data_IF_243783592818
#
_entry.id   IF_243783592818
#
_cell.length_a   1.000
_cell.length_b   1.000
_cell.length_c   1.000
_cell.angle_alpha   90.00
_cell.angle_beta   90.00
_cell.angle_gamma   90.00
#
_symmetry.space_group_name_H-M   'P 1'
#
loop_
_entity.id
_entity.type
_entity.pdbx_description
1 polymer ?
#
# COMPACT_ATOMS: atom_id res chain seq x y z
N UNK A 1 43.23 -15.51 13.83
CA UNK A 1 44.32 -14.89 13.37
C UNK A 1 44.45 -14.10 12.46
N UNK A 2 44.03 -12.58 11.81
CA UNK A 2 45.16 -12.04 11.98
C UNK A 2 46.69 -12.31 11.39
N UNK A 3 46.70 -11.67 10.18
CA UNK A 3 46.92 -10.19 9.50
C UNK A 3 47.51 -9.93 8.56
N UNK A 4 47.75 -8.75 7.95
CA UNK A 4 48.86 -8.70 7.20
C UNK A 4 48.75 -9.18 5.81
N UNK A 5 47.77 -8.28 4.61
CA UNK A 5 48.08 -7.25 4.15
C UNK A 5 49.25 -6.58 3.35
N UNK A 6 49.21 -6.46 1.97
CA UNK A 6 49.81 -5.82 0.78
C UNK A 6 51.18 -5.51 0.48
N UNK A 7 51.88 -5.48 -0.35
CA UNK A 7 52.58 -4.54 -0.76
C UNK A 7 53.73 -4.63 -2.27
N UNK A 8 52.93 -4.58 -3.41
CA UNK A 8 54.12 -4.04 -4.66
C UNK A 8 54.55 -5.22 -5.44
N UNK A 9 55.29 -4.91 -6.58
CA UNK A 9 54.88 -4.38 -7.47
C UNK A 9 55.33 -4.66 -9.03
N UNK A 10 54.70 -4.26 -10.15
CA UNK A 10 55.05 -3.99 -11.46
C UNK A 10 56.03 -5.06 -11.94
N UNK A 11 55.87 -6.20 -12.97
CA UNK A 11 56.54 -6.14 -14.63
C UNK A 11 55.37 -6.29 -15.47
N UNK A 12 55.99 -5.78 -16.77
CA UNK A 12 55.32 -6.31 -17.97
C UNK A 12 55.65 -7.45 -18.96
N UNK A 13 54.58 -7.47 -20.13
CA UNK A 13 54.52 -8.04 -21.23
C UNK A 13 55.24 -9.70 -21.27
N UNK A 14 54.62 -10.23 -22.02
CA UNK A 14 53.98 -10.39 -23.99
C UNK A 14 53.05 -11.98 -24.01
N UNK A 15 52.63 -11.54 -24.97
CA UNK A 15 52.18 -12.53 -25.94
C UNK A 15 51.54 -14.08 -25.34
N UNK A 16 51.21 -14.92 -26.31
CA UNK A 16 50.94 -16.39 -26.57
C UNK A 16 48.82 -16.67 -26.84
N UNK A 17 48.48 -16.08 -28.16
CA UNK A 17 48.43 -16.88 -28.91
C UNK A 17 47.09 -18.15 -28.35
N UNK A 18 46.22 -18.15 -29.38
CA UNK A 18 45.30 -18.59 -30.18
C UNK A 18 44.41 -20.33 -29.30
N UNK A 19 43.52 -20.13 -30.17
CA UNK A 19 42.82 -21.65 -29.67
C UNK A 19 42.44 -22.20 -28.45
N UNK A 20 40.98 -22.43 -28.42
CA UNK A 20 40.16 -23.29 -27.77
C UNK A 20 39.20 -24.17 -28.81
N UNK A 21 39.21 -25.25 -28.22
CA UNK A 21 37.96 -26.29 -28.71
C UNK A 21 38.03 -27.57 -27.70
N UNK A 22 36.86 -27.85 -27.27
CA UNK A 22 37.10 -29.11 -26.02
C UNK A 22 37.27 -30.40 -26.14
N UNK A 23 36.76 -31.48 -25.13
CA UNK A 23 35.67 -32.17 -25.01
C UNK A 23 34.49 -32.12 -23.42
N UNK A 24 33.37 -32.07 -23.49
CA UNK A 24 32.60 -32.59 -22.28
C UNK A 24 32.86 -33.68 -21.63
N UNK A 25 31.83 -34.35 -21.09
CA UNK A 25 30.44 -33.74 -19.43
C UNK A 25 30.84 -34.81 -18.88
N UNK A 26 30.08 -33.85 -17.81
CA UNK A 26 28.99 -34.83 -16.52
C UNK A 26 27.94 -33.97 -16.49
N UNK A 27 27.23 -35.18 -16.15
CA UNK A 27 25.76 -35.16 -15.87
C UNK A 27 25.15 -36.15 -14.98
N UNK A 28 24.42 -36.36 -13.90
CA UNK A 28 23.24 -35.45 -13.58
C UNK A 28 23.07 -35.70 -11.80
N UNK A 29 22.10 -34.46 -11.47
CA UNK A 29 21.06 -34.89 -10.78
C UNK A 29 20.22 -33.52 -10.80
N UNK A 30 18.85 -33.28 -10.36
CA UNK A 30 17.68 -32.72 -9.88
C UNK A 30 16.66 -32.30 -9.01
N UNK A 31 16.94 -31.48 -8.64
CA UNK A 31 15.64 -31.24 -8.51
C UNK A 31 14.77 -29.39 -7.47
N UNK A 32 13.80 -29.17 -8.51
CA UNK A 32 13.31 -28.20 -7.81
C UNK A 32 13.38 -26.68 -7.14
N UNK A 33 12.43 -25.62 -7.57
CA UNK A 33 12.25 -24.39 -6.42
C UNK A 33 13.10 -23.49 -7.45
N UNK A 34 13.53 -22.75 -8.43
CA UNK A 34 13.69 -21.45 -8.76
C UNK A 34 13.13 -20.12 -8.10
N UNK A 35 13.52 -19.98 -7.19
CA UNK A 35 12.92 -18.65 -6.44
C UNK A 35 14.00 -17.93 -7.20
N UNK A 36 13.14 -17.22 -8.07
CA UNK A 36 13.74 -15.52 -8.71
C UNK A 36 14.04 -14.96 -7.41
N UNK A 37 15.34 -15.08 -7.20
CA UNK A 37 16.35 -13.57 -6.64
C UNK A 37 16.59 -12.68 -7.83
N UNK A 38 15.85 -11.35 -7.68
CA UNK A 38 15.54 -9.98 -8.55
C UNK A 38 16.56 -9.93 -7.71
N UNK A 39 18.37 -10.08 -8.18
CA UNK A 39 19.02 -9.34 -7.22
C UNK A 39 18.89 -7.79 -8.61
N UNK A 40 19.46 -6.82 -7.72
CA UNK A 40 19.72 -5.78 -8.38
C UNK A 40 20.75 -5.12 -9.33
N UNK A 41 21.19 -6.32 -9.72
CA UNK A 41 22.69 -6.32 -10.69
C UNK A 41 22.49 -5.84 -11.96
N UNK A 42 20.82 -5.44 -12.71
CA UNK A 42 20.27 -4.94 -14.01
C UNK A 42 19.89 -3.50 -13.65
N UNK A 43 19.69 -2.89 -12.40
CA UNK A 43 19.67 -1.67 -12.06
C UNK A 43 21.40 -1.11 -12.06
N UNK A 44 22.17 -1.89 -11.49
CA UNK A 44 23.50 -1.45 -11.31
C UNK A 44 24.84 -1.09 -12.42
N UNK A 45 24.48 -2.04 -13.15
CA UNK A 45 24.72 -2.46 -14.09
C UNK A 45 24.79 -1.26 -15.36
N UNK A 46 23.45 -0.44 -15.26
CA UNK A 46 23.76 1.28 -15.71
C UNK A 46 24.37 2.50 -14.83
N UNK A 47 24.86 1.77 -13.89
CA UNK A 47 26.07 2.96 -13.35
C UNK A 47 27.32 2.90 -13.66
N UNK A 48 27.53 1.47 -14.53
CA UNK A 48 28.96 1.69 -15.04
C UNK A 48 29.02 1.75 -16.47
N UNK A 49 28.81 3.13 -16.88
CA UNK A 49 29.37 4.06 -17.73
C UNK A 49 30.52 4.20 -17.33
N UNK A 50 31.80 3.76 -17.44
CA UNK A 50 33.22 4.19 -17.15
C UNK A 50 33.63 5.98 -17.87
N UNK A 51 34.49 6.20 -17.08
CA UNK A 51 34.48 7.49 -17.68
C UNK A 51 35.34 7.68 -19.09
N UNK A 52 35.20 8.35 -19.97
CA UNK A 52 35.29 8.90 -21.12
C UNK A 52 36.39 9.31 -21.14
N UNK A 53 37.52 8.50 -21.77
CA UNK A 53 39.39 9.25 -21.86
C UNK A 53 39.73 10.20 -23.27
N UNK A 54 39.50 11.42 -23.10
CA UNK A 54 39.88 12.63 -24.03
C UNK A 54 41.14 12.36 -24.75
N UNK A 55 41.40 13.02 -26.05
CA UNK A 55 42.36 12.58 -26.37
C UNK A 55 43.67 13.37 -25.80
N UNK A 56 44.21 13.33 -25.22
CA UNK A 56 44.84 14.28 -24.16
C UNK A 56 44.76 13.09 -23.10
N UNK A 57 44.64 11.50 -23.05
CA UNK A 57 44.26 10.47 -21.82
C UNK A 57 43.84 10.73 -20.53
N UNK A 58 43.03 11.85 -20.87
CA UNK A 58 42.29 12.47 -19.13
C UNK A 58 41.41 12.08 -19.11
N UNK A 59 40.66 10.79 -18.07
CA UNK A 59 39.44 10.01 -17.72
C UNK A 59 38.57 11.03 -17.38
N UNK A 60 37.43 11.37 -17.98
CA UNK A 60 36.30 12.17 -17.52
C UNK A 60 34.87 11.65 -17.05
N UNK A 61 33.98 11.89 -16.51
CA UNK A 61 32.66 11.27 -16.91
C UNK A 61 31.84 12.82 -17.32
N UNK A 62 30.65 12.36 -18.74
CA UNK A 62 30.31 13.51 -19.28
C UNK A 62 29.17 14.04 -18.39
N UNK A 63 28.99 15.15 -18.78
CA UNK A 63 28.19 16.32 -17.78
C UNK A 63 26.27 15.13 -17.97
N UNK A 64 26.05 15.07 -18.89
CA UNK A 64 24.63 14.50 -19.26
C UNK A 64 24.45 13.40 -18.58
N UNK A 65 25.14 12.21 -18.46
CA UNK A 65 25.22 11.48 -17.15
C UNK A 65 25.41 11.01 -15.96
N UNK A 66 26.06 12.43 -15.67
CA UNK A 66 26.13 13.07 -13.96
C UNK A 66 24.62 13.79 -13.73
N UNK A 67 23.98 14.10 -14.83
CA UNK A 67 22.79 14.87 -14.89
C UNK A 67 21.73 13.97 -14.52
N UNK A 68 21.41 12.69 -15.09
CA UNK A 68 21.01 11.84 -15.15
C UNK A 68 21.12 11.14 -13.75
N UNK A 69 22.59 10.57 -13.38
CA UNK A 69 22.81 9.98 -11.87
C UNK A 69 21.99 11.24 -10.73
N UNK A 70 22.37 12.42 -11.05
CA UNK A 70 21.50 13.53 -10.24
C UNK A 70 20.25 13.78 -10.01
N UNK A 71 19.43 12.97 -11.04
CA UNK A 71 17.70 12.47 -10.98
C UNK A 71 17.51 14.28 -11.78
N UNK A 72 18.33 15.01 -12.13
CA UNK A 72 17.96 16.63 -13.39
C UNK A 72 17.28 16.30 -14.07
N UNK A 73 17.61 14.94 -15.29
CA UNK A 73 16.80 14.90 -16.33
C UNK A 73 16.22 12.98 -16.22
N UNK A 74 15.40 12.79 -16.75
CA UNK A 74 15.02 10.96 -17.21
C UNK A 74 16.03 10.99 -18.20
N UNK A 75 15.82 9.31 -18.45
CA UNK A 75 16.11 8.87 -19.49
C UNK A 75 15.50 9.22 -21.00
N UNK A 76 14.52 10.01 -20.64
CA UNK A 76 13.58 10.50 -21.90
C UNK A 76 14.06 11.27 -22.08
N UNK A 77 14.04 12.53 -21.70
CA UNK A 77 14.22 13.77 -21.20
C UNK A 77 15.26 13.85 -21.95
N UNK A 78 16.95 13.02 -21.64
CA UNK A 78 17.94 13.41 -22.70
C UNK A 78 17.60 12.47 -23.84
N UNK A 79 17.18 11.74 -24.39
CA UNK A 79 16.84 10.77 -25.51
C UNK A 79 16.25 11.91 -26.53
N UNK A 80 14.85 12.29 -26.12
CA UNK A 80 14.40 13.19 -27.07
C UNK A 80 15.49 14.79 -27.72
N UNK A 81 16.00 15.22 -26.34
CA UNK A 81 17.25 16.06 -26.98
C UNK A 81 18.41 15.68 -28.02
N UNK A 82 18.83 14.30 -27.64
CA UNK A 82 19.62 14.21 -28.21
C UNK A 82 19.45 13.56 -29.74
N UNK A 83 18.21 13.16 -29.93
CA UNK A 83 17.29 13.40 -31.08
C UNK A 83 17.26 14.39 -31.91
N UNK A 84 16.76 15.82 -31.24
CA UNK A 84 16.48 17.16 -31.36
C UNK A 84 18.30 17.56 -32.09
N UNK A 85 19.19 17.35 -30.94
CA UNK A 85 20.60 18.01 -31.21
C UNK A 85 20.68 17.09 -32.56
N UNK A 86 20.80 16.21 -32.93
CA UNK A 86 20.90 15.59 -34.11
C UNK A 86 20.63 16.00 -35.18
N UNK A 87 19.34 16.15 -34.69
CA UNK A 87 18.41 16.85 -36.20
C UNK A 87 19.28 17.91 -36.27
N UNK A 88 19.58 18.89 -35.72
CA UNK A 88 20.21 20.20 -36.07
C UNK A 88 21.36 20.17 -36.98
N UNK A 89 22.09 19.30 -36.18
CA UNK A 89 23.33 18.95 -36.91
C UNK A 89 22.98 18.29 -38.56
N UNK A 90 22.39 17.67 -38.91
CA UNK A 90 22.11 17.32 -40.06
C UNK A 90 21.16 17.94 -40.49
N UNK A 91 21.34 18.83 -40.67
CA UNK A 91 19.94 20.47 -41.50
C UNK A 91 21.23 21.55 -41.66
N UNK A 92 22.75 21.38 -41.55
CA UNK A 92 23.37 22.26 -42.21
C UNK A 92 23.93 22.21 -43.76
N UNK A 93 23.33 22.82 -44.87
CA UNK A 93 24.15 22.67 -46.20
C UNK A 93 25.84 22.65 -45.79
N UNK A 94 26.17 22.04 -46.36
CA UNK A 94 27.58 21.54 -46.30
C UNK A 94 28.47 22.78 -45.65
N UNK A 95 29.99 22.21 -44.94
CA UNK A 95 31.18 22.45 -44.29
C UNK A 95 31.85 21.81 -45.01
N UNK A 96 32.86 21.27 -45.71
CA UNK A 96 33.43 20.17 -45.69
C UNK A 96 34.62 20.67 -44.68
N UNK A 97 34.85 20.23 -43.92
CA UNK A 97 36.12 19.90 -43.00
C UNK A 97 36.09 18.60 -42.83
N UNK A 98 37.37 17.80 -42.96
CA UNK A 98 38.00 16.65 -42.33
C UNK A 98 37.08 15.79 -41.20
N UNK A 99 36.33 15.51 -41.13
CA UNK A 99 35.39 14.09 -40.64
C UNK A 99 36.63 13.32 -40.21
N UNK A 100 37.68 13.40 -39.33
CA UNK A 100 38.41 12.16 -39.32
C UNK A 100 37.47 11.26 -38.84
N UNK A 101 38.46 9.99 -39.32
CA UNK A 101 37.57 8.98 -39.15
C UNK A 101 37.54 7.98 -37.01
N UNK A 102 37.87 9.23 -36.49
CA UNK A 102 37.33 8.89 -35.71
C UNK A 102 35.67 9.53 -35.02
N UNK A 103 35.56 10.40 -35.65
CA UNK A 103 33.93 11.03 -35.85
C UNK A 103 33.30 10.61 -36.33
N UNK A 104 33.53 9.79 -37.07
CA UNK A 104 32.69 8.60 -37.97
C UNK A 104 32.60 7.59 -37.19
N UNK A 105 33.48 7.08 -36.67
CA UNK A 105 33.33 6.19 -35.96
C UNK A 105 32.61 6.48 -34.37
N UNK A 106 32.14 7.68 -34.28
CA UNK A 106 31.71 8.28 -32.95
C UNK A 106 30.29 8.32 -33.22
N UNK A 107 30.10 8.51 -34.78
CA UNK A 107 28.71 8.53 -35.17
C UNK A 107 27.73 7.44 -35.41
N UNK A 108 28.74 6.56 -36.07
CA UNK A 108 28.34 4.77 -35.74
C UNK A 108 28.23 4.54 -34.09
N UNK A 109 28.86 4.41 -33.66
CA UNK A 109 28.86 4.36 -32.21
C UNK A 109 27.60 4.82 -31.28
N UNK A 110 27.75 6.28 -31.73
CA UNK A 110 25.85 6.68 -31.13
C UNK A 110 24.73 6.05 -32.12
N UNK A 111 24.85 5.62 -33.12
CA UNK A 111 23.63 5.02 -33.92
C UNK A 111 23.51 3.76 -33.72
N UNK A 112 24.51 2.86 -33.34
CA UNK A 112 24.05 1.87 -32.46
C UNK A 112 23.67 1.82 -31.23
N UNK A 113 24.51 2.77 -30.24
CA UNK A 113 23.48 2.71 -29.27
C UNK A 113 22.74 3.17 -28.86
N UNK A 114 21.81 4.06 -29.86
CA UNK A 114 20.58 4.94 -30.20
C UNK A 114 19.56 3.53 -30.42
N UNK A 115 19.79 2.78 -31.06
CA UNK A 115 19.20 1.36 -31.80
C UNK A 115 18.92 0.42 -30.38
N UNK A 116 19.95 0.25 -30.02
CA UNK A 116 20.52 -0.73 -28.81
C UNK A 116 19.54 -0.22 -27.59
N UNK A 117 19.72 0.74 -27.21
CA UNK A 117 18.65 1.75 -26.49
C UNK A 117 17.40 1.55 -26.96
N UNK A 118 16.58 1.74 -28.32
CA UNK A 118 15.35 1.82 -28.50
C UNK A 118 14.99 -0.04 -28.04
N UNK A 119 15.78 -1.05 -28.56
CA UNK A 119 15.66 -2.43 -28.47
C UNK A 119 14.85 -2.74 -27.06
N UNK A 120 16.07 -2.18 -25.96
CA UNK A 120 15.76 -2.30 -25.12
C UNK A 120 14.79 -1.61 -24.32
N UNK A 121 14.27 -0.45 -24.63
CA UNK A 121 13.12 0.15 -24.52
C UNK A 121 11.99 -0.57 -24.83
N UNK A 122 12.23 -1.18 -25.87
CA UNK A 122 11.08 -2.20 -26.56
C UNK A 122 10.94 -3.22 -25.93
N UNK A 123 12.01 -4.29 -25.21
CA UNK A 123 11.90 -5.23 -24.56
C UNK A 123 11.58 -4.90 -23.21
N UNK A 124 11.87 -3.73 -22.93
CA UNK A 124 11.40 -3.85 -21.34
C UNK A 124 9.95 -3.33 -21.34
N UNK A 125 9.21 -2.46 -22.80
CA UNK A 125 7.88 -2.74 -22.92
C UNK A 125 7.03 -3.57 -23.03
N UNK A 126 7.53 -4.50 -23.78
CA UNK A 126 6.92 -5.70 -24.31
C UNK A 126 6.95 -6.14 -22.88
N UNK A 127 7.95 -6.75 -22.36
CA UNK A 127 8.06 -7.25 -20.47
C UNK A 127 7.24 -6.64 -19.40
N UNK A 128 7.26 -5.28 -19.57
CA UNK A 128 5.72 -4.53 -18.62
C UNK A 128 4.32 -5.02 -19.45
N UNK A 129 4.26 -4.91 -21.26
CA UNK A 129 3.16 -5.40 -21.24
C UNK A 129 2.59 -6.41 -20.77
N UNK A 130 3.24 -7.92 -21.39
CA UNK A 130 3.24 -9.14 -20.91
C UNK A 130 3.20 -9.26 -19.55
N UNK A 131 3.71 -8.86 -18.68
CA UNK A 131 3.65 -8.83 -17.17
C UNK A 131 2.26 -8.12 -16.75
N UNK A 132 1.47 -7.21 -17.57
CA UNK A 132 0.65 -6.46 -17.17
C UNK A 132 -0.48 -7.59 -17.87
N UNK A 133 -0.35 -8.47 -18.72
CA UNK A 133 -1.32 -9.34 -19.58
C UNK A 133 -1.68 -9.98 -18.24
N UNK A 134 -0.28 -10.89 -17.76
CA UNK A 134 -0.41 -11.83 -16.95
C UNK A 134 -0.78 -11.20 -15.45
N UNK A 135 -1.05 -10.53 -15.19
CA UNK A 135 -1.42 -9.58 -14.01
C UNK A 135 -2.90 -9.01 -14.63
N UNK A 136 -3.36 -9.04 -15.43
CA UNK A 136 -4.76 -8.64 -15.36
C UNK A 136 -5.41 -10.14 -15.90
N UNK A 137 -4.83 -10.96 -16.25
CA UNK A 137 -5.25 -12.73 -16.06
C UNK A 137 -5.45 -12.93 -14.53
N UNK A 138 -4.85 -12.32 -14.18
CA UNK A 138 -4.41 -12.45 -12.26
C UNK A 138 -5.29 -11.82 -11.11
N UNK A 139 -5.59 -10.80 -11.65
CA UNK A 139 -6.53 -10.05 -11.20
C UNK A 139 -8.16 -9.91 -11.09
N UNK A 140 -8.48 -11.60 -11.25
CA UNK A 140 -9.86 -12.45 -11.00
C UNK A 140 -9.50 -13.57 -9.67
N UNK A 141 -8.19 -13.32 -9.48
CA UNK A 141 -8.19 -13.79 -7.60
C UNK A 141 -8.37 -12.63 -7.02
N UNK A 142 -9.05 -13.08 -5.94
CA UNK A 142 -10.19 -13.09 -5.14
C UNK A 142 -8.80 -12.84 -3.70
N UNK A 143 -8.95 -10.99 -3.92
CA UNK A 143 -8.18 -10.77 -2.39
C UNK A 143 -8.08 -12.10 -1.03
N UNK A 144 -6.91 -12.92 -0.93
CA UNK A 144 -7.50 -13.91 0.11
C UNK A 144 -7.80 -13.45 1.56
N UNK A 145 -8.88 -13.93 1.53
CA UNK A 145 -9.85 -13.66 3.14
C UNK A 145 -8.59 -14.57 3.99
N UNK A 146 -8.00 -13.99 5.38
CA UNK A 146 -7.67 -14.72 6.75
C UNK A 146 -8.77 -15.06 7.69
N UNK A 147 -8.98 -16.49 7.87
CA UNK A 147 -10.43 -16.57 9.12
C UNK A 147 -9.39 -16.11 10.51
N UNK A 148 -10.56 -16.05 11.08
CA UNK A 148 -9.86 -15.36 12.37
C UNK A 148 -11.29 -16.15 13.63
N UNK A 149 -10.90 -16.66 14.19
CA UNK A 149 -11.93 -17.36 15.23
C UNK A 149 -12.81 -15.80 15.85
N UNK A 150 -12.16 -14.95 16.09
CA UNK A 150 -12.32 -14.00 17.11
C UNK A 150 -12.10 -13.93 18.73
N UNK A 151 -12.34 -13.21 19.17
CA UNK A 151 -12.24 -13.44 20.90
C UNK A 151 -12.45 -12.18 21.49
N UNK A 152 -12.08 -11.98 23.08
CA UNK A 152 -12.09 -11.30 23.45
C UNK A 152 -10.77 -10.65 23.21
N UNK A 153 -10.75 -8.92 23.05
CA UNK A 153 -9.22 -8.71 22.86
C UNK A 153 -9.56 -7.21 23.87
N UNK A 154 -7.83 -6.41 23.81
CA UNK A 154 -7.75 -5.24 24.54
C UNK A 154 -8.04 -4.04 23.38
N UNK A 155 -8.48 -3.57 23.04
CA UNK A 155 -8.97 -2.50 22.12
C UNK A 155 -8.52 -1.09 22.86
N UNK A 156 -7.86 0.27 21.94
CA UNK A 156 -8.13 1.34 22.53
C UNK A 156 -5.83 1.19 23.01
N UNK A 157 -5.80 2.20 23.23
CA UNK A 157 -4.50 2.21 24.23
C UNK A 157 -4.66 3.39 25.57
N UNK A 158 -3.71 2.85 26.73
CA UNK A 158 -3.90 3.45 27.63
C UNK A 158 -2.95 4.74 27.79
N UNK A 159 -3.44 5.78 26.77
CA UNK A 159 -2.80 7.28 26.83
C UNK A 159 -3.98 7.83 26.60
N UNK A 160 -4.01 8.56 28.39
CA UNK A 160 -5.14 9.41 28.45
C UNK A 160 -4.58 10.87 27.62
N UNK A 161 -3.98 11.45 26.98
CA UNK A 161 -3.79 12.77 26.16
C UNK A 161 -4.57 11.87 24.48
N UNK A 162 -4.80 11.26 24.01
CA UNK A 162 -5.65 10.70 23.08
C UNK A 162 -6.87 11.52 23.06
N UNK A 163 -7.21 12.20 22.26
CA UNK A 163 -8.58 13.16 21.93
C UNK A 163 -9.61 12.41 21.14
N UNK A 164 -9.06 11.38 20.36
CA UNK A 164 -9.82 10.31 18.86
C UNK A 164 -10.84 9.49 19.54
N UNK A 165 -10.99 8.98 21.03
CA UNK A 165 -11.39 8.42 21.83
C UNK A 165 -11.03 6.65 21.59
N UNK A 166 -9.18 6.89 21.25
CA UNK A 166 -8.85 5.42 21.94
C UNK A 166 -8.57 5.07 23.09
N UNK A 167 -8.67 6.32 23.96
CA UNK A 167 -8.42 5.75 25.02
C UNK A 167 -9.52 5.76 25.75
N UNK A 168 -10.41 5.40 26.97
CA UNK A 168 -9.50 4.54 28.03
C UNK A 168 -9.35 3.07 26.86
N UNK A 169 -9.07 2.16 27.62
CA UNK A 169 -8.33 0.85 26.67
C UNK A 169 -9.89 0.19 27.37
N UNK A 170 -10.42 -0.82 26.27
CA UNK A 170 -11.80 -1.48 26.44
C UNK A 170 -11.68 -2.71 26.14
N UNK A 171 -12.06 -3.83 27.08
CA UNK A 171 -12.46 -5.11 26.51
C UNK A 171 -13.86 -5.23 25.80
N UNK A 172 -13.12 -5.58 24.05
CA UNK A 172 -14.14 -5.86 23.42
C UNK A 172 -13.84 -7.33 22.92
N UNK A 173 -15.24 -8.16 22.66
CA UNK A 173 -15.29 -9.18 21.56
C UNK A 173 -15.68 -8.93 20.34
N UNK A 174 -15.35 -9.98 19.48
CA UNK A 174 -15.06 -10.04 18.39
C UNK A 174 -15.79 -11.43 18.35
N UNK A 175 -16.92 -11.85 16.74
CA UNK A 175 -17.33 -13.32 16.70
C UNK A 175 -16.24 -13.80 15.52
N UNK A 176 -16.48 -14.93 15.19
CA UNK A 176 -15.69 -15.56 13.97
C UNK A 176 -16.15 -14.51 12.38
N UNK A 177 -15.00 -14.40 12.06
CA UNK A 177 -14.86 -13.30 10.39
C UNK A 177 -13.96 -14.03 9.55
N UNK A 178 -14.03 -13.55 8.04
CA UNK A 178 -13.25 -13.46 7.30
C UNK A 178 -12.63 -12.00 6.77
N UNK A 179 -11.59 -11.72 6.98
CA UNK A 179 -11.06 -10.21 6.04
C UNK A 179 -10.03 -10.47 5.62
N UNK A 180 -10.27 -10.08 4.71
CA UNK A 180 -8.89 -9.36 3.12
C UNK A 180 -7.54 -9.03 4.03
N UNK A 181 -6.84 -10.21 3.25
CA UNK A 181 -5.21 -10.05 3.92
C UNK A 181 -4.54 -8.77 3.06
N UNK A 182 -4.87 -7.73 2.03
CA UNK A 182 -4.80 -6.76 1.32
C UNK A 182 -5.75 -5.57 1.19
N UNK A 183 -5.51 -4.32 1.59
CA UNK A 183 -6.12 -3.32 1.15
C UNK A 183 -7.01 -4.16 -0.33
N UNK A 184 -7.91 -3.54 -0.76
CA UNK A 184 -8.40 -3.44 -2.28
C UNK A 184 -7.40 -2.54 -3.05
N UNK A 185 -7.30 -3.06 -4.14
CA UNK A 185 -6.26 -2.72 -5.57
C UNK A 185 -6.96 -2.17 -6.32
N UNK A 186 -6.26 -1.66 -7.45
CA UNK A 186 -6.23 -0.53 -8.32
C UNK A 186 -7.52 -1.54 -9.39
N UNK A 187 -6.69 -2.69 -9.33
CA UNK A 187 -6.49 -3.75 -10.65
C UNK A 187 -8.16 -4.75 -9.77
N UNK A 188 -8.38 -4.92 -8.24
CA UNK A 188 -9.93 -5.50 -8.68
C UNK A 188 -10.94 -4.29 -7.97
N UNK A 189 -10.90 -3.15 -7.81
CA UNK A 189 -11.65 -1.74 -7.80
C UNK A 189 -11.45 -1.50 -9.61
N UNK A 190 -11.37 -2.05 -10.88
CA UNK A 190 -11.18 -1.88 -11.77
C UNK A 190 -11.75 -2.89 -12.83
N UNK A 191 -11.96 -4.20 -11.75
CA UNK A 191 -12.68 -5.57 -12.03
C UNK A 191 -13.78 -5.16 -11.52
N UNK A 192 -14.51 -4.39 -10.65
CA UNK A 192 -15.41 -3.97 -10.14
C UNK A 192 -15.79 -3.09 -11.11
N UNK A 193 -15.83 -2.04 -11.78
CA UNK A 193 -16.03 -0.39 -12.85
C UNK A 193 -16.23 -1.74 -13.83
N UNK A 194 -15.87 -2.42 -14.36
CA UNK A 194 -15.93 -3.38 -15.24
C UNK A 194 -17.27 -4.39 -15.22
N UNK A 195 -17.28 -4.90 -14.26
CA UNK A 195 -18.52 -5.40 -13.83
C UNK A 195 -20.03 -4.70 -13.61
N UNK A 196 -19.55 -3.12 -13.45
CA UNK A 196 -20.49 -2.31 -12.90
C UNK A 196 -20.28 -0.75 -13.96
N UNK A 197 -20.47 -0.86 -15.34
CA UNK A 197 -19.88 0.39 -16.08
C UNK A 197 -21.00 1.65 -15.65
N UNK A 198 -22.14 1.23 -15.32
CA UNK A 198 -22.73 2.54 -15.24
C UNK A 198 -22.79 3.36 -13.58
N UNK A 199 -22.00 2.20 -12.78
CA UNK A 199 -21.34 2.88 -11.67
C UNK A 199 -20.49 4.16 -11.99
N UNK A 200 -20.75 5.19 -11.16
CA UNK A 200 -20.02 6.58 -10.77
C UNK A 200 -19.84 6.42 -9.34
N UNK A 201 -18.32 6.77 -8.74
CA UNK A 201 -17.65 6.86 -7.19
C UNK A 201 -18.43 8.47 -7.16
N UNK A 202 -18.21 8.29 -6.23
CA UNK A 202 -18.83 9.52 -5.40
C UNK A 202 -17.51 11.10 -5.80
N UNK A 203 -16.48 10.07 -6.08
CA UNK A 203 -15.29 11.91 -6.73
C UNK A 203 -15.65 11.88 -8.26
N UNK A 204 -16.43 10.79 -9.01
CA UNK A 204 -16.58 11.23 -10.62
C UNK A 204 -17.75 11.57 -10.42
N UNK A 205 -19.04 11.73 -9.24
CA UNK A 205 -19.79 12.17 -9.54
C UNK A 205 -19.82 14.08 -8.92
N UNK A 206 -18.94 14.20 -8.01
CA UNK A 206 -18.40 15.25 -7.27
C UNK A 206 -17.70 16.18 -8.57
N UNK A 207 -16.70 15.65 -9.47
CA UNK A 207 -16.20 15.65 -10.17
C UNK A 207 -14.50 17.03 -10.20
N UNK A 208 -14.21 16.30 -8.56
CA UNK A 208 -13.19 16.31 -7.79
C UNK A 208 -12.78 15.35 -7.12
N UNK A 209 -11.28 15.28 -6.53
CA UNK A 209 -11.13 14.85 -5.23
C UNK A 209 -9.93 15.69 -4.08
N UNK A 210 -9.82 15.16 -2.93
CA UNK A 210 -8.10 15.87 -2.50
C UNK A 210 -7.22 14.82 -2.92
N UNK A 211 -6.51 15.53 -3.21
CA UNK A 211 -4.61 15.15 -4.12
C UNK A 211 -3.59 15.59 -3.16
N UNK A 212 -3.25 15.23 -2.62
CA UNK A 212 -1.61 15.82 -1.70
C UNK A 212 -1.01 16.56 -2.47
N UNK A 213 -0.60 17.71 -2.54
CA UNK A 213 -0.53 18.58 -3.49
C UNK A 213 1.07 18.50 -4.11
N UNK A 214 2.16 17.46 -3.70
CA UNK A 214 2.85 16.48 -4.35
C UNK A 214 3.07 15.98 -5.18
N UNK A 215 1.34 14.53 -4.75
CA UNK A 215 0.94 13.64 -6.03
C UNK A 215 -0.04 14.37 -7.22
N UNK A 216 -0.45 15.61 -7.15
CA UNK A 216 -0.85 16.43 -8.39
C UNK A 216 -0.04 16.80 -9.16
N UNK A 217 -0.89 16.18 -10.64
CA UNK A 217 -0.10 15.96 -11.75
C UNK A 217 0.19 17.85 -12.34
N UNK A 218 1.10 17.09 -13.08
CA UNK A 218 1.46 18.95 -13.83
C UNK A 218 0.82 19.56 -14.54
N UNK A 219 -0.44 18.96 -15.02
CA UNK A 219 -1.67 18.85 -16.18
C UNK A 219 -3.22 19.20 -15.23
N UNK A 220 -2.90 19.20 -13.94
CA UNK A 220 -3.91 18.96 -13.60
C UNK A 220 -3.90 20.42 -12.76
N UNK A 221 -5.74 20.53 -13.06
CA UNK A 221 -6.10 21.77 -12.53
C UNK A 221 -6.86 21.82 -11.07
N UNK A 222 -7.25 22.88 -10.88
CA UNK A 222 -7.91 22.93 -9.16
C UNK A 222 -9.36 22.94 -9.36
N UNK A 223 -10.25 22.62 -8.54
CA UNK A 223 -11.67 22.84 -8.67
C UNK A 223 -11.71 23.98 -7.61
N UNK A 224 -11.44 24.56 -7.00
CA UNK A 224 -11.53 25.71 -6.25
C UNK A 224 -10.15 26.09 -5.33
N UNK A 225 -9.66 27.28 -6.63
CA UNK A 225 -8.54 27.83 -6.27
C UNK A 225 -8.05 28.82 -4.67
N UNK A 226 -9.45 29.38 -4.55
CA UNK A 226 -9.72 30.09 -3.29
C UNK A 226 -10.05 29.11 -1.71
N UNK A 227 -10.28 27.68 -2.00
CA UNK A 227 -9.97 26.92 -0.41
C UNK A 227 -8.43 26.21 -0.95
N UNK A 228 -7.58 26.91 -1.97
CA UNK A 228 -6.49 26.52 -2.00
C UNK A 228 -5.52 27.01 -0.53
N UNK A 229 -5.51 28.39 -0.31
CA UNK A 229 -4.89 29.01 0.77
C UNK A 229 -5.50 28.67 2.47
N UNK A 230 -6.65 27.87 2.25
CA UNK A 230 -6.93 27.34 3.64
C UNK A 230 -6.12 25.67 3.78
N UNK A 231 -6.36 24.96 2.20
CA UNK A 231 -5.75 23.61 2.48
C UNK A 231 -4.64 23.48 2.60
N UNK A 232 -4.22 23.54 3.95
CA UNK A 232 -2.11 23.48 3.65
C UNK A 232 -1.66 22.46 2.96
N UNK A 233 -1.86 21.51 2.81
CA UNK A 233 -1.24 20.27 2.05
C UNK A 233 -1.75 19.64 0.72
N UNK A 234 -3.29 20.06 0.86
CA UNK A 234 -4.38 18.88 0.29
C UNK A 234 -5.51 20.03 -0.65
N UNK A 235 -4.92 19.66 -2.19
CA UNK A 235 -5.63 20.51 -3.11
C UNK A 235 -6.63 19.60 -3.85
N UNK A 236 -8.03 20.42 -3.69
CA UNK A 236 -9.26 19.74 -4.43
C UNK A 236 -8.99 19.93 -5.88
N UNK A 237 -8.81 18.52 -6.61
CA UNK A 237 -8.44 18.53 -8.08
C UNK A 237 -9.66 18.08 -8.82
N UNK A 238 -9.43 19.24 -10.19
CA UNK A 238 -10.79 18.68 -10.74
C UNK A 238 -10.05 17.55 -11.34
N UNK A 239 -11.16 16.44 -11.67
CA UNK A 239 -10.94 14.88 -12.21
C UNK A 239 -10.09 14.44 -11.78
N UNK A 240 -10.01 14.44 -10.11
CA UNK A 240 -9.61 13.40 -9.68
C UNK A 240 -10.44 12.63 -9.18
N UNK A 241 -10.32 11.60 -9.52
CA UNK A 241 -10.68 9.94 -8.88
C UNK A 241 -9.78 8.77 -8.80
N UNK A 242 -10.46 7.88 -8.93
CA UNK A 242 -9.59 6.28 -8.54
C UNK A 242 -8.53 5.95 -9.56
N UNK A 243 -8.98 6.40 -10.84
CA UNK A 243 -8.13 5.83 -11.99
C UNK A 243 -7.15 6.89 -12.47
N UNK A 244 -7.54 8.50 -12.02
CA UNK A 244 -6.63 9.38 -12.31
C UNK A 244 -6.21 10.12 -10.53
N UNK A 245 -5.66 9.53 -10.03
CA UNK A 245 -5.68 10.14 -8.66
C UNK A 245 -4.59 11.15 -8.29
N UNK A 246 -3.72 11.65 -9.65
CA UNK A 246 -2.92 13.10 -9.49
C UNK A 246 -3.63 13.56 -10.11
N UNK A 247 -5.34 13.89 -10.85
CA UNK A 247 -6.27 14.51 -11.73
C UNK A 247 -5.44 14.48 -13.28
N UNK A 248 -6.12 15.08 -13.71
CA UNK A 248 -5.61 15.30 -15.14
C UNK A 248 -4.36 14.72 -15.93
N UNK A 249 -3.97 13.69 -17.13
CA UNK A 249 -2.67 13.11 -17.25
C UNK A 249 -2.27 12.46 -16.45
N UNK A 250 -2.93 11.98 -15.01
CA UNK A 250 -2.48 10.90 -14.04
C UNK A 250 -3.04 9.74 -14.69
N UNK A 251 -2.79 8.22 -14.22
CA UNK A 251 -3.26 7.45 -14.05
C UNK A 251 -3.02 5.71 -13.46
N UNK A 252 -3.19 5.33 -13.27
CA UNK A 252 -3.00 3.87 -12.31
C UNK A 252 -2.46 2.17 -13.15
N UNK A 253 -2.48 2.74 -14.56
CA UNK A 253 -1.76 1.36 -14.90
C UNK A 253 -0.84 0.53 -14.77
N UNK A 254 -0.17 1.25 -13.84
CA UNK A 254 1.19 1.26 -13.58
C UNK A 254 1.22 0.84 -12.17
N UNK A 255 0.21 1.01 -11.50
CA UNK A 255 -0.12 0.77 -9.76
C UNK A 255 -1.46 -0.17 -9.39
N UNK A 256 -1.20 -0.85 -10.59
CA UNK A 256 -2.37 -1.91 -10.48
C UNK A 256 -2.24 -2.61 -9.03
N UNK A 257 -1.51 -2.86 -8.34
CA UNK A 257 -1.66 -3.42 -6.86
C UNK A 257 -1.11 -2.22 -6.12
N UNK A 258 -1.46 -1.71 -5.85
CA UNK A 258 -1.06 -0.33 -5.08
C UNK A 258 -2.70 0.07 -4.31
N UNK A 259 -3.45 0.35 -3.38
CA UNK A 259 -4.83 0.82 -2.37
C UNK A 259 -5.48 1.60 -4.02
N UNK A 260 -6.77 1.10 -3.80
CA UNK A 260 -7.63 2.19 -4.26
C UNK A 260 -7.94 2.92 -3.47
N UNK A 261 -7.53 4.39 -3.89
CA UNK A 261 -7.87 5.72 -3.42
C UNK A 261 -8.90 6.57 -3.83
N UNK A 262 -9.14 7.63 -3.59
CA UNK A 262 -10.42 8.87 -3.64
C UNK A 262 -11.70 7.53 -3.88
N UNK A 263 -11.80 6.86 -3.21
CA UNK A 263 -12.94 5.84 -2.44
C UNK A 263 -13.99 6.57 -1.14
N UNK A 264 -14.76 7.02 -1.38
CA UNK A 264 -15.58 7.21 -0.18
C UNK A 264 -16.34 5.78 0.13
N UNK A 265 -17.06 6.25 1.38
CA UNK A 265 -17.61 5.32 2.47
C UNK A 265 -18.50 4.39 1.66
N UNK A 266 -19.44 5.03 0.85
CA UNK A 266 -20.52 4.42 -0.18
C UNK A 266 -19.75 3.67 -1.09
N UNK A 267 -18.73 4.66 -1.95
CA UNK A 267 -17.50 3.61 -2.94
C UNK A 267 -17.11 2.24 -2.41
N UNK A 268 -16.83 2.21 -1.15
CA UNK A 268 -16.52 0.73 -0.88
C UNK A 268 -16.97 0.36 0.15
N UNK A 269 -18.32 0.57 0.00
CA UNK A 269 -19.53 -0.25 0.64
C UNK A 269 -19.97 -1.07 -1.20
N UNK A 270 -20.30 0.05 -1.90
CA UNK A 270 -20.75 -0.38 -2.89
C UNK A 270 -20.06 -1.82 -3.96
N UNK A 271 -18.48 -1.73 -3.22
CA UNK A 271 -17.55 -2.79 -4.08
C UNK A 271 -17.68 -3.82 -3.27
N UNK A 272 -17.69 -3.31 -1.53
CA UNK A 272 -17.77 -4.94 -0.68
C UNK A 272 -19.27 -5.76 -1.05
N UNK A 273 -20.19 -4.93 -1.21
CA UNK A 273 -21.48 -5.53 -1.73
C UNK A 273 -21.21 -6.13 -3.03
N UNK A 274 -20.55 -5.36 -3.82
CA UNK A 274 -20.81 -6.43 -5.25
C UNK A 274 -19.93 -7.94 -5.12
N UNK A 275 -18.83 -7.73 -4.23
CA UNK A 275 -17.64 -8.93 -4.21
C UNK A 275 -18.22 -9.91 -3.00
N UNK A 276 -19.82 -9.53 -2.88
CA UNK A 276 -20.28 -10.87 -1.39
C UNK A 276 -19.77 -10.53 -0.27
N UNK A 277 -19.21 -9.48 -0.06
CA UNK A 277 -18.81 -8.91 1.50
C UNK A 277 -19.24 -7.63 2.17
N UNK A 278 -18.50 -7.34 3.19
CA UNK A 278 -19.08 -6.27 3.69
C UNK A 278 -17.73 -5.28 4.22
N UNK A 279 -17.92 -3.88 4.56
CA UNK A 279 -16.80 -3.38 5.23
C UNK A 279 -16.55 -4.26 6.84
N UNK A 280 -15.40 -3.98 7.14
CA UNK A 280 -14.50 -4.92 8.75
C UNK A 280 -15.56 -3.59 9.43
N UNK A 281 -15.83 -4.06 10.85
CA UNK A 281 -16.42 -2.71 11.75
C UNK A 281 -14.82 -2.40 11.83
N UNK A 282 -14.77 -1.48 12.85
CA UNK A 282 -13.63 -1.01 14.02
C UNK A 282 -12.82 -1.91 14.77
N UNK A 283 -13.96 -2.62 15.36
CA UNK A 283 -13.45 -4.18 16.17
C UNK A 283 -12.81 -5.00 16.00
N UNK A 284 -13.62 -5.59 14.52
CA UNK A 284 -12.75 -6.30 14.22
C UNK A 284 -11.43 -6.03 13.37
N UNK A 285 -11.67 -5.08 12.29
CA UNK A 285 -10.24 -4.10 11.93
C UNK A 285 -9.16 -4.45 13.18
N UNK A 286 -9.48 -3.09 14.09
CA UNK A 286 -8.54 -3.16 15.20
C UNK A 286 -7.73 -4.45 16.17
N UNK A 287 -8.58 -6.19 16.17
CA UNK A 287 -8.56 -7.02 16.43
C UNK A 287 -7.60 -7.70 15.31
N UNK A 288 -8.07 -7.11 14.06
CA UNK A 288 -7.25 -7.92 13.43
C UNK A 288 -5.99 -7.49 13.02
N UNK A 289 -5.61 -5.73 13.35
CA UNK A 289 -4.28 -5.17 12.88
C UNK A 289 -3.27 -5.62 14.25
N UNK A 290 -3.95 -6.34 15.51
CA UNK A 290 -2.84 -6.48 16.45
C UNK A 290 -2.34 -8.39 16.39
N UNK A 291 -2.76 -8.92 15.68
CA UNK A 291 -2.56 -10.01 15.48
C UNK A 291 -2.35 -10.89 16.75
N UNK A 292 -3.13 -10.97 17.82
CA UNK A 292 -2.70 -11.64 18.76
C UNK A 292 -2.61 -11.08 20.04
N UNK A 293 -1.71 -10.06 19.46
CA UNK A 293 -0.97 -9.23 20.76
C UNK A 293 -1.87 -7.91 21.18
N UNK A 294 -2.05 -8.30 22.38
CA UNK A 294 -2.34 -7.44 23.40
C UNK A 294 -2.31 -6.18 23.90
N UNK A 295 -3.20 -4.58 23.60
CA UNK A 295 -2.57 -3.23 24.26
C UNK A 295 -1.46 -2.73 23.35
N UNK A 296 -0.10 -3.51 22.44
CA UNK A 296 0.85 -2.96 22.36
C UNK A 296 0.22 -1.95 20.86
N UNK A 297 1.49 -0.64 20.37
CA UNK A 297 1.36 0.33 19.62
C UNK A 297 1.32 0.02 18.16
N UNK A 298 2.22 -1.23 18.14
CA UNK A 298 2.18 -1.56 16.73
C UNK A 298 2.02 -3.25 16.02
N UNK A 299 1.72 -3.48 15.14
CA UNK A 299 1.46 -4.91 14.52
C UNK A 299 1.67 -5.58 15.21
N UNK A 300 3.39 -5.72 15.67
CA UNK A 300 4.82 -6.16 15.60
C UNK A 300 5.23 -6.44 16.72
N UNK A 301 4.75 -5.67 17.82
CA UNK A 301 5.01 -5.15 19.26
C UNK A 301 5.14 -3.67 19.14
N UNK A 302 5.80 -3.30 20.59
CA UNK A 302 5.35 -1.84 20.98
C UNK A 302 6.49 -1.10 20.49
N UNK A 303 7.79 -1.58 19.73
CA UNK A 303 8.78 -0.47 19.12
C UNK A 303 8.50 -0.58 18.11
N UNK A 304 8.99 0.54 17.34
CA UNK A 304 9.09 0.63 15.54
C UNK A 304 9.84 -0.02 15.06
N UNK A 305 9.54 -0.71 13.96
CA UNK A 305 10.25 -1.02 13.37
C UNK A 305 10.64 -0.51 11.71
N UNK A 306 11.59 0.00 11.20
CA UNK A 306 11.63 0.09 9.99
C UNK A 306 11.28 -0.14 8.70
N UNK A 307 10.79 -0.07 7.79
CA UNK A 307 11.03 -1.00 6.43
C UNK A 307 9.37 -2.23 6.74
N UNK A 308 8.51 -1.90 7.26
CA UNK A 308 7.26 -3.06 7.98
C UNK A 308 5.69 -1.64 7.86
N UNK A 309 6.15 -0.60 6.89
CA UNK A 309 4.97 0.33 6.95
C UNK A 309 5.32 1.23 6.16
N UNK A 310 4.39 2.09 5.11
CA UNK A 310 4.50 3.06 4.56
C UNK A 310 4.49 4.61 4.90
N UNK A 311 4.95 5.03 5.79
CA UNK A 311 4.79 6.70 6.51
C UNK A 311 6.02 7.82 5.63
N UNK A 312 5.43 8.60 6.35
CA UNK A 312 6.27 9.87 6.76
C UNK A 312 7.31 9.60 6.91
N UNK A 313 8.27 10.01 6.45
CA UNK A 313 9.89 10.21 7.17
C UNK A 313 10.79 11.59 6.93
N UNK A 314 10.83 12.68 7.86
CA UNK A 314 11.65 14.26 7.71
C UNK A 314 11.04 14.80 8.14
N UNK A 315 10.88 16.37 7.55
CA UNK A 315 10.34 17.53 7.75
C UNK A 315 8.54 17.31 6.79
N UNK A 316 8.10 16.81 7.75
CA UNK A 316 6.57 17.02 6.99
C UNK A 316 6.04 18.97 7.02
N UNK A 317 5.29 19.18 5.55
CA UNK A 317 5.31 18.78 4.54
C UNK A 317 6.60 18.39 2.65
N UNK A 318 7.87 19.17 3.97
CA UNK A 318 8.64 19.55 2.60
C UNK A 318 9.58 18.88 2.48
N UNK A 319 9.81 17.62 3.30
CA UNK A 319 10.71 16.69 2.60
C UNK A 319 10.21 15.14 3.50
N UNK A 320 10.20 14.21 2.63
CA UNK A 320 10.59 13.26 3.24
C UNK A 320 11.36 12.17 2.36
N UNK A 321 12.33 11.30 3.49
CA UNK A 321 13.47 11.13 3.00
C UNK A 321 13.34 9.81 2.45
N UNK A 322 12.14 9.11 2.51
CA UNK A 322 11.75 7.54 2.09
C UNK A 322 12.80 6.66 2.38
N UNK A 323 12.40 6.85 3.61
CA UNK A 323 13.65 5.46 4.06
C UNK A 323 12.54 4.34 4.30
N UNK A 324 11.75 4.04 3.94
CA UNK A 324 10.95 3.12 3.99
C UNK A 324 10.56 2.33 2.30
N UNK A 325 11.17 3.54 1.73
CA UNK A 325 11.10 3.21 0.09
C UNK A 325 10.01 3.46 -0.76
N UNK A 326 8.84 4.25 -0.17
CA UNK A 326 8.02 5.15 -0.79
C UNK A 326 7.27 6.62 -0.46
N UNK A 327 7.39 7.47 -1.81
CA UNK A 327 7.41 8.83 -1.55
C UNK A 327 5.88 9.03 -0.82
N UNK A 328 4.63 8.50 -1.36
CA UNK A 328 3.68 8.21 -2.01
C UNK A 328 2.82 6.81 -1.62
N UNK A 329 2.01 6.29 -1.73
CA UNK A 329 1.41 5.26 -2.12
C UNK A 329 2.39 4.05 -2.04
N UNK A 330 2.45 2.78 -1.55
CA UNK A 330 3.33 1.32 -2.12
C UNK A 330 2.18 0.31 -2.87
N UNK A 331 2.91 -0.39 -3.38
CA UNK A 331 2.43 -1.85 -3.38
C UNK A 331 1.23 -2.70 -2.13
N UNK A 332 0.41 -3.01 -2.27
CA UNK A 332 -0.68 -3.47 -1.30
C UNK A 332 0.73 -4.87 -0.27
N UNK A 333 1.60 -5.31 -0.91
CA UNK A 333 2.48 -6.04 -0.73
C UNK A 333 4.25 -5.45 -0.68
N UNK A 334 4.31 -4.75 -0.49
CA UNK A 334 5.77 -4.12 -0.49
C UNK A 334 6.63 -4.44 0.52
N UNK A 335 5.77 -4.56 1.68
CA UNK A 335 6.39 -5.40 3.14
C UNK A 335 6.07 -6.22 3.56
N UNK A 336 6.82 -7.19 4.55
CA UNK A 336 6.29 -8.17 5.15
C UNK A 336 5.00 -8.04 5.72
N UNK A 337 4.46 -9.39 5.84
CA UNK A 337 2.91 -9.27 7.00
C UNK A 337 3.58 -8.53 8.35
N UNK A 338 2.17 -7.21 8.72
CA UNK A 338 2.69 -7.00 9.38
C UNK A 338 2.65 -7.31 11.20
N UNK A 339 1.56 -8.53 11.33
CA UNK A 339 1.36 -8.96 12.58
C UNK A 339 1.43 -11.21 12.09
N UNK A 340 1.15 -11.79 13.04
CA UNK A 340 1.15 -12.74 13.29
C UNK A 340 -0.07 -14.09 12.75
N UNK A 341 -0.90 -12.88 12.22
CA UNK A 341 -1.99 -13.40 11.53
C UNK A 341 -2.17 -13.64 10.22
N UNK A 342 -0.64 -12.50 9.36
CA UNK A 342 -0.47 -12.65 7.56
C UNK A 342 -0.76 -11.32 7.42
N UNK A 343 -1.27 -10.61 8.21
CA UNK A 343 -2.25 -9.35 7.41
C UNK A 343 -1.18 -8.37 6.93
N UNK A 344 -1.38 -8.07 5.88
CA UNK A 344 -0.45 -7.11 5.39
C UNK A 344 -0.80 -5.21 5.29
N UNK A 345 0.06 -3.96 5.02
CA UNK A 345 -0.45 -3.18 4.78
C UNK A 345 -1.72 -2.20 5.59
N UNK A 346 -1.88 -2.85 6.96
CA UNK A 346 -2.93 -2.27 7.76
C UNK A 346 -2.74 -0.81 8.81
N UNK A 347 -0.83 -1.10 8.95
CA UNK A 347 -0.23 0.59 9.42
C UNK A 347 0.32 0.75 8.31
N UNK A 348 -0.02 2.17 8.52
CA UNK A 348 0.30 2.97 7.56
C UNK A 348 -0.45 3.07 5.64
N UNK A 349 0.03 3.46 4.93
CA UNK A 349 -0.05 3.18 3.53
C UNK A 349 -0.85 4.43 2.90
N UNK A 350 -2.36 3.40 2.90
CA UNK A 350 -3.87 4.25 3.02
C UNK A 350 -4.32 3.93 4.10
N UNK A 351 -5.27 5.33 4.46
CA UNK A 351 -6.15 4.84 5.76
C UNK A 351 -7.72 3.84 5.11
N UNK A 352 -8.12 3.30 5.87
CA UNK A 352 -9.67 2.39 5.37
C UNK A 352 -10.33 2.54 6.34
N UNK A 353 -11.56 2.56 5.09
CA UNK A 353 -13.31 2.63 5.90
C UNK A 353 -13.15 1.54 6.72
N UNK A 354 -14.60 1.69 7.86
CA UNK A 354 -15.07 0.89 8.67
C UNK A 354 -16.22 1.00 8.66
N UNK A 355 -17.27 0.03 9.01
CA UNK A 355 -18.82 -0.09 8.99
C UNK A 355 -18.86 0.37 10.30
N UNK A 356 -18.12 1.18 11.71
CA UNK A 356 -18.33 1.63 12.70
C UNK A 356 -18.65 3.09 12.24
N UNK A 357 -19.91 3.77 12.64
CA UNK A 357 -20.27 5.36 13.20
C UNK A 357 -19.43 5.39 14.09
N UNK A 358 -18.28 6.74 13.65
CA UNK A 358 -17.50 7.43 14.87
C UNK A 358 -18.24 8.13 15.39
N UNK A 359 -18.07 8.34 16.95
CA UNK A 359 -18.57 8.82 18.13
C UNK A 359 -17.27 9.15 18.56
N UNK A 360 -18.04 10.66 19.21
CA UNK A 360 -16.63 11.33 19.44
C UNK A 360 -17.05 11.33 21.33
N UNK A 361 -15.92 10.68 22.33
CA UNK A 361 -16.55 11.10 23.69
C UNK A 361 -17.43 12.91 24.34
N UNK A 362 -18.23 12.22 24.92
CA UNK A 362 -18.69 13.47 25.36
C UNK A 362 -19.52 14.17 24.52
N UNK A 363 -19.95 14.16 23.18
CA UNK A 363 -20.50 14.32 22.17
C UNK A 363 -21.95 13.72 21.65
N UNK A 364 -23.08 14.25 21.88
CA UNK A 364 -24.37 13.99 21.19
C UNK A 364 -24.16 13.76 19.87
N UNK A 365 -24.13 12.83 19.12
CA UNK A 365 -24.24 12.98 17.71
C UNK A 365 -25.21 13.30 16.99
N UNK A 366 -25.11 14.41 16.19
CA UNK A 366 -25.95 14.97 14.95
C UNK A 366 -26.18 14.28 14.07
N UNK A 367 -27.81 13.80 13.88
CA UNK A 367 -27.64 12.96 12.33
C UNK A 367 -27.24 13.65 11.30
N UNK A 368 -26.72 14.88 11.44
CA UNK A 368 -26.81 15.47 9.95
C UNK A 368 -25.58 15.44 10.16
N UNK A 369 -24.50 15.39 11.01
CA UNK A 369 -22.95 15.24 11.09
C UNK A 369 -22.47 14.06 10.69
N UNK A 370 -22.72 12.69 10.53
CA UNK A 370 -22.59 11.20 10.76
C UNK A 370 -21.28 10.93 10.21
N UNK A 371 -20.80 10.53 11.33
CA UNK A 371 -19.24 10.42 10.21
C UNK A 371 -18.86 8.53 10.87
N UNK A 372 -17.97 8.18 9.79
CA UNK A 372 -17.34 6.68 10.10
C UNK A 372 -15.83 6.44 10.44
N UNK A 373 -16.13 5.67 10.69
CA UNK A 373 -14.60 5.50 11.10
C UNK A 373 -13.67 5.14 10.29
N UNK A 374 -12.42 5.61 10.40
CA UNK A 374 -11.41 5.18 9.37
C UNK A 374 -10.00 4.60 10.54
N UNK A 375 -9.41 3.44 9.63
CA UNK A 375 -8.25 3.13 10.62
C UNK A 375 -6.78 3.31 10.10
N UNK A 376 -6.17 3.07 10.91
CA UNK A 376 -4.20 2.37 10.00
C UNK A 376 -3.55 3.75 9.99
N UNK A 377 -4.14 5.09 9.33
CA UNK A 377 -2.72 5.89 8.93
C UNK A 377 -2.11 5.99 7.69
N UNK A 378 -1.85 6.30 6.87
CA UNK A 378 -1.75 6.49 5.62
C UNK A 378 0.14 7.16 5.29
N UNK A 379 0.88 6.89 4.08
CA UNK A 379 1.66 7.75 3.78
C UNK A 379 2.24 8.97 4.31
N UNK A 380 1.40 9.67 4.28
CA UNK A 380 1.43 11.20 5.65
C UNK A 380 1.36 11.24 6.44
N UNK A 381 0.99 10.15 7.28
CA UNK A 381 1.12 9.89 8.57
C UNK A 381 2.57 9.96 9.28
N UNK A 382 2.52 10.09 10.68
CA UNK A 382 4.11 9.94 11.78
C UNK A 382 3.67 9.20 12.54
N UNK A 383 4.98 8.37 12.63
CA UNK A 383 5.01 7.31 13.89
C UNK A 383 4.66 7.49 14.96
N UNK A 384 4.85 8.74 15.28
CA UNK A 384 4.96 9.60 16.75
C UNK A 384 4.44 10.79 17.21
N UNK A 385 3.50 11.44 15.85
CA UNK A 385 2.20 12.15 16.37
C UNK A 385 2.86 13.33 16.38
N UNK A 386 3.84 14.08 15.82
CA UNK A 386 4.72 15.21 15.39
C UNK A 386 4.04 15.86 14.75
N UNK A 387 3.18 14.95 13.29
CA UNK A 387 2.40 15.61 12.41
C UNK A 387 1.63 14.93 11.67
N UNK A 388 0.68 15.38 11.54
CA UNK A 388 -0.84 14.79 10.59
C UNK A 388 -0.98 13.83 12.20
N UNK A 389 -1.37 12.24 12.04
CA UNK A 389 -2.02 11.58 12.76
C UNK A 389 -0.29 10.62 13.34
N UNK A 390 -1.10 10.10 14.66
CA UNK A 390 0.19 8.88 15.12
C UNK A 390 -0.23 7.69 14.46
N UNK A 391 0.59 7.25 13.53
CA UNK A 391 0.28 6.05 12.76
C UNK A 391 0.40 4.45 14.62
N UNK A 392 -0.81 4.44 14.63
CA UNK A 392 -0.77 2.73 15.33
C UNK A 392 -1.98 1.82 15.55
N UNK A 393 -1.75 0.73 16.19
CA UNK A 393 -2.62 -0.10 16.12
C UNK A 393 -4.46 0.63 16.30
N UNK A 394 -4.39 1.52 16.92
CA UNK A 394 -5.68 2.23 17.94
C UNK A 394 -6.01 3.02 16.96
N UNK A 395 -5.09 3.81 15.94
CA UNK A 395 -5.60 5.12 15.35
C UNK A 395 -6.06 4.97 14.95
N UNK A 396 -7.48 6.02 15.27
CA UNK A 396 -8.95 6.21 14.63
C UNK A 396 -9.13 7.58 14.03
N UNK A 397 -10.22 7.77 12.84
CA UNK A 397 -10.08 9.24 12.52
C UNK A 397 -11.84 9.14 12.07
N UNK A 398 -12.69 10.09 12.21
CA UNK A 398 -13.72 10.45 11.75
C UNK A 398 -13.91 11.08 10.67
N UNK A 399 -14.10 10.63 9.88
CA UNK A 399 -14.72 11.20 8.49
C UNK A 399 -15.85 11.05 7.61
N UNK A 400 -17.05 12.38 6.85
CA UNK A 400 -17.86 11.88 6.62
C UNK A 400 -18.21 10.90 5.52
N UNK A 401 -19.09 10.20 5.60
CA UNK A 401 -18.98 9.16 4.64
C UNK A 401 -18.59 9.56 2.80
N UNK A 402 -19.25 10.85 2.31
CA UNK A 402 -18.32 11.23 1.04
C UNK A 402 -17.03 12.03 0.86
N UNK A 403 -16.54 11.75 1.86
CA UNK A 403 -15.02 12.16 1.50
C UNK A 403 -14.26 11.54 0.83
N UNK A 404 -13.49 11.70 0.04
CA UNK A 404 -12.52 11.18 -1.00
C UNK A 404 -11.27 11.60 -0.66
N UNK A 405 -10.01 11.17 -0.65
CA UNK A 405 -8.76 11.57 -0.94
C UNK A 405 -7.66 10.66 -1.02
N UNK A 406 -6.51 10.75 -1.60
CA UNK A 406 -5.31 10.16 -2.39
C UNK A 406 -4.71 9.45 -0.91
N UNK A 407 -5.19 9.63 -0.17
CA UNK A 407 -4.67 8.83 1.12
C UNK A 407 -5.59 7.79 1.71
N UNK A 408 -6.62 7.63 1.16
CA UNK A 408 -7.73 6.85 1.82
C UNK A 408 -8.98 5.63 0.96
N UNK A 409 -8.33 4.66 1.47
CA UNK A 409 -8.98 3.28 0.92
C UNK A 409 -9.66 2.61 1.46
N UNK A 410 -9.99 1.18 1.14
CA UNK A 410 -10.34 0.09 2.25
C UNK A 410 -9.91 -1.48 1.99
N UNK A 411 -10.05 -2.09 3.14
CA UNK A 411 -10.31 -3.71 2.39
C UNK A 411 -11.66 -4.59 3.07
N UNK A 412 -11.64 -5.30 2.57
CA UNK A 412 -13.38 -5.82 2.97
C UNK A 412 -13.37 -7.26 4.04
N UNK A 413 -14.34 -7.41 4.90
CA UNK A 413 -14.70 -8.63 5.81
C UNK A 413 -15.91 -9.56 5.22
N UNK A 414 -16.21 -10.27 5.60
CA UNK A 414 -17.34 -11.46 5.67
C UNK A 414 -17.65 -12.02 7.01
N UNK A 415 -18.40 -12.09 7.08
CA UNK A 415 -19.43 -12.68 8.49
C UNK A 415 -19.25 -14.73 8.31
N UNK A 416 -19.03 -15.08 8.96
CA UNK A 416 -18.63 -16.82 8.87
C UNK A 416 -20.11 -17.41 9.75
N UNK A 417 -20.61 -17.66 8.85
CA UNK A 417 -22.09 -19.01 9.09
C UNK A 417 -21.36 -19.60 10.19
N UNK A 418 -22.15 -19.25 11.35
CA UNK A 418 -21.82 -20.80 12.09
C UNK A 418 -22.70 -21.58 12.72
N UNK A 419 -21.99 -22.92 12.43
CA UNK A 419 -23.35 -24.06 12.14
C UNK A 419 -24.25 -23.92 13.33
N UNK A 420 -25.52 -24.06 13.46
CA UNK A 420 -26.49 -24.31 14.62
C UNK A 420 -26.21 -25.30 15.31
N UNK A 421 -25.87 -25.12 16.36
CA UNK A 421 -26.11 -25.80 17.47
C UNK A 421 -27.30 -26.59 17.04
N UNK A 422 -27.42 -27.67 16.72
CA UNK A 422 -28.51 -28.77 16.89
C UNK A 422 -28.36 -29.51 17.80
N UNK A 423 -29.86 -29.50 18.64
CA UNK A 423 -30.10 -29.65 20.11
C UNK A 423 -29.36 -31.08 20.60
N UNK A 424 -29.38 -31.63 19.08
CA UNK A 424 -29.03 -33.39 19.76
C UNK A 424 -27.36 -33.60 20.37
N UNK A 425 -26.62 -32.18 19.73
CA UNK A 425 -24.91 -32.22 20.04
C UNK A 425 -24.85 -31.64 21.37
N UNK A 426 -26.05 -31.10 22.28
CA UNK A 426 -25.74 -30.76 23.70
C UNK A 426 -25.96 -32.09 24.41
N UNK A 427 -25.25 -33.08 24.65
CA UNK A 427 -24.93 -34.43 25.32
C UNK A 427 -24.81 -33.40 26.83
N UNK A 428 -25.95 -33.25 27.74
CA UNK A 428 -26.09 -33.56 28.72
C UNK A 428 -25.38 -34.20 29.66
N UNK A 429 -23.82 -34.76 29.61
CA UNK A 429 -23.05 -35.29 30.40
C UNK A 429 -23.63 -34.92 32.09
N UNK A 430 -24.82 -35.73 32.67
CA UNK A 430 -24.85 -34.98 33.97
C UNK A 430 -24.12 -36.46 35.07
N UNK A 431 -22.58 -36.21 35.17
CA UNK A 431 -22.73 -36.50 35.63
C UNK A 431 -22.66 -36.52 37.06
N UNK A 432 -23.51 -37.17 38.02
CA UNK A 432 -23.56 -36.68 38.74
C UNK A 432 -22.77 -36.55 40.11
N UNK A 433 -22.80 -34.72 40.90
CA UNK A 433 -21.66 -34.62 41.78
C UNK A 433 -21.58 -35.78 42.86
N UNK A 434 -20.28 -35.86 43.44
CA UNK A 434 -19.96 -36.39 44.39
C UNK A 434 -20.80 -36.11 45.46
N UNK A 435 -21.48 -37.10 46.45
CA UNK A 435 -22.18 -36.64 47.70
C UNK A 435 -21.53 -35.98 48.23
N UNK A 436 -21.60 -34.78 49.14
CA UNK A 436 -21.28 -33.85 49.92
C UNK A 436 -20.52 -33.37 49.53
N UNK A 437 -20.54 -31.65 49.57
CA UNK A 437 -20.20 -30.81 50.82
C UNK A 437 -21.34 -29.33 50.07
N UNK A 438 -21.71 -28.74 51.46
CA UNK A 438 -22.57 -27.61 50.67
C UNK A 438 -21.71 -26.12 50.73
N UNK A 439 -21.78 -26.02 49.67
CA UNK A 439 -21.96 -24.60 49.22
C UNK A 439 -23.08 -24.23 48.25
N UNK A 440 -23.79 -22.89 48.61
CA UNK A 440 -24.52 -22.28 47.97
C UNK A 440 -23.80 -21.72 46.84
N UNK A 441 -24.16 -22.20 45.44
CA UNK A 441 -23.93 -22.02 44.35
C UNK A 441 -24.46 -20.16 43.48
N UNK A 442 -23.82 -19.47 43.63
CA UNK A 442 -23.84 -18.43 43.33
C UNK A 442 -24.31 -18.32 41.68
N UNK A 443 -24.20 -18.83 40.91
CA UNK A 443 -24.37 -19.17 39.54
C UNK A 443 -26.31 -19.38 39.45
N UNK A 444 -26.88 -20.27 39.71
CA UNK A 444 -28.27 -20.50 39.20
C UNK A 444 -28.98 -19.55 40.11
N UNK A 445 -28.62 -18.11 41.19
CA UNK A 445 -29.77 -17.30 41.40
C UNK A 445 -28.91 -16.03 40.15
N UNK A 446 -28.20 -15.96 39.63
CA UNK A 446 -28.03 -15.08 38.62
C UNK A 446 -28.06 -15.42 37.47
N UNK A 447 -28.08 -16.57 37.14
CA UNK A 447 -29.50 -16.52 35.74
C UNK A 447 -30.64 -16.49 36.13
N UNK A 448 -31.51 -17.04 36.93
CA UNK A 448 -32.57 -16.79 36.92
C UNK A 448 -33.04 -15.04 37.18
N UNK A 449 -32.44 -14.49 37.72
CA UNK A 449 -32.67 -12.89 37.55
C UNK A 449 -32.24 -12.29 36.85
N UNK A 450 -31.12 -12.74 35.60
CA UNK A 450 -31.17 -12.02 34.02
C UNK A 450 -32.43 -12.64 33.26
N UNK A 451 -33.05 -13.95 33.33
CA UNK A 451 -34.12 -14.33 32.63
C UNK A 451 -35.10 -13.56 33.26
N UNK A 452 -35.33 -13.10 34.44
CA UNK A 452 -36.42 -12.57 34.58
C UNK A 452 -36.22 -11.29 34.39
N UNK A 453 -35.20 -10.40 34.30
CA UNK A 453 -35.16 -8.69 33.84
C UNK A 453 -35.31 -9.13 32.50
N UNK A 454 -34.63 -9.92 31.76
CA UNK A 454 -35.40 -10.25 29.79
C UNK A 454 -36.64 -10.22 29.73
N UNK A 455 -37.29 -10.83 30.53
CA UNK A 455 -39.15 -11.42 30.47
C UNK A 455 -39.38 -9.57 30.51
N UNK A 456 -39.08 -9.78 31.65
CA UNK A 456 -40.11 -8.30 32.28
C UNK A 456 -39.84 -7.13 31.24
N UNK A 457 -38.51 -6.57 30.88
CA UNK A 457 -38.01 -5.28 29.47
C UNK A 457 -39.02 -5.74 28.76
N UNK A 458 -39.11 -7.22 28.30
CA UNK A 458 -39.94 -7.35 27.45
C UNK A 458 -41.48 -7.00 26.90
N UNK A 459 -42.02 -7.98 28.08
CA UNK A 459 -43.25 -7.50 28.60
C UNK A 459 -43.87 -5.66 28.63
N UNK A 460 -42.36 -5.28 29.45
CA UNK A 460 -43.03 -3.77 29.55
C UNK A 460 -42.82 -2.86 27.81
N UNK A 461 -42.09 -3.25 27.26
CA UNK A 461 -42.06 -2.91 25.50
C UNK A 461 -42.88 -3.37 24.81
N UNK A 462 -43.82 -4.54 24.78
CA UNK A 462 -45.07 -4.90 24.30
C UNK A 462 -46.50 -4.05 24.72
N UNK A 463 -46.40 -3.72 26.32
CA UNK A 463 -47.53 -2.84 26.45
C UNK A 463 -47.43 -1.26 25.99
N UNK A 464 -45.90 -0.81 25.50
CA UNK A 464 -46.22 0.09 24.96
C UNK A 464 -46.31 0.49 23.90
N UNK A 465 -46.47 -0.66 22.83
CA UNK A 465 -47.02 -0.70 21.44
C UNK A 465 -48.85 -0.87 21.49
N UNK A 466 -49.17 -0.53 23.12
CA UNK A 466 -50.68 -0.71 23.09
C UNK A 466 -51.53 0.13 23.38
N UNK A 467 -50.73 1.47 23.95
CA UNK A 467 -51.26 2.59 24.43
C UNK A 467 -50.61 3.79 23.47
N UNK A 468 -50.04 3.51 22.71
CA UNK A 468 -49.39 4.39 21.05
C UNK A 468 -50.47 4.56 20.26
#
# INVERSE_FOLDING_TARGET
>A
MKICFILLLAISCWRGSSTVTPPSPIVYKRNDATTVKISTENYDKYNEVESVTNGRGRRYVPNDVRNIRRGRDTLREWAERKEAHTAQIIKQPEGRQTISGHTEKYHQTAVDLTKKNRELYEKVKAARAENKTKILKGVARQNPMIYLDGSTFKMGVNDPRSKTGEYPVKSVAVRPFKLDRYPVTNGDFMAFKRNKIRYKTTAEKAGFSWVFFKDKSRNAGLADPARQQSARWWYGVKGAYWRQPGGEGSNVMDRLFYPVVHISYFDAHAFCTWAKKRLPTEYEWEYAIRGGLNGLRYPWGDKFKRNRSNLWQGLFPAENHQVDGHYSLAPVNAYEAQNNYGFYDMLGNAWEWTSTVYTEPRKTVNNKDKRYVAKGGSFIDSRDGKFNNEARCAARLGLRPNYTAGNIGFRCARTVELPELKPKDITTTTQRPPKHHRYEDTWTYKVKQVVQEVFQNIKDSVKLEGEL
#
